data_IF_107828115716
#
_entry.id   IF_107828115716
#
_cell.length_a   1.000
_cell.length_b   1.000
_cell.length_c   1.000
_cell.angle_alpha   90.00
_cell.angle_beta   90.00
_cell.angle_gamma   90.00
#
_symmetry.space_group_name_H-M   'P 1'
#
loop_
_entity.id
_entity.type
_entity.pdbx_description
1 polymer ?
#
# COMPACT_ATOMS: atom_id res chain seq x y z
N UNK A 1 -13.34 10.86 -17.89
CA UNK A 1 -12.12 9.99 -17.59
C UNK A 1 -12.61 8.86 -17.05
N UNK A 2 -12.55 7.55 -17.83
CA UNK A 2 -12.80 6.19 -17.36
C UNK A 2 -11.80 5.68 -15.97
N UNK A 3 -11.22 5.34 -14.94
CA UNK A 3 -10.64 4.94 -14.33
C UNK A 3 -10.66 3.41 -14.07
N UNK A 4 -9.56 2.87 -15.04
CA UNK A 4 -9.87 1.83 -15.17
C UNK A 4 -8.89 0.94 -13.80
N UNK A 5 -9.53 0.78 -13.10
CA UNK A 5 -8.86 -0.32 -11.47
C UNK A 5 -9.37 -1.96 -12.60
N UNK A 6 -7.91 -2.08 -12.53
CA UNK A 6 -7.97 -3.41 -13.13
C UNK A 6 -7.73 -4.47 -12.07
N UNK A 7 -8.77 -5.01 -11.90
CA UNK A 7 -8.86 -6.18 -11.11
C UNK A 7 -7.98 -7.49 -11.96
N UNK A 8 -7.04 -7.73 -11.73
CA UNK A 8 -6.39 -9.11 -12.33
C UNK A 8 -7.11 -10.24 -11.97
N UNK A 9 -7.89 -10.63 -13.02
CA UNK A 9 -8.91 -11.85 -12.85
C UNK A 9 -8.04 -12.94 -12.58
N UNK A 10 -7.48 -13.60 -11.46
CA UNK A 10 -6.66 -14.56 -11.50
C UNK A 10 -7.97 -15.68 -10.89
N UNK A 11 -8.15 -16.77 -11.22
CA UNK A 11 -9.52 -17.68 -11.07
C UNK A 11 -9.14 -18.13 -9.46
N UNK A 12 -8.07 -18.13 -8.56
CA UNK A 12 -8.23 -17.81 -7.50
C UNK A 12 -8.44 -16.83 -6.72
N UNK A 13 -9.65 -15.79 -6.77
CA UNK A 13 -10.04 -15.11 -6.14
C UNK A 13 -10.37 -15.64 -4.75
N UNK A 14 -10.14 -15.93 -3.70
CA UNK A 14 -10.74 -16.53 -2.63
C UNK A 14 -9.27 -16.55 -1.82
N UNK A 15 -8.07 -16.05 -1.98
CA UNK A 15 -6.91 -16.67 -1.05
C UNK A 15 -6.29 -15.64 -0.82
N UNK A 16 -6.82 -14.70 0.12
CA UNK A 16 -6.30 -13.46 0.82
C UNK A 16 -5.29 -13.73 1.74
N UNK A 17 -5.90 -15.31 2.38
CA UNK A 17 -4.65 -15.47 3.39
C UNK A 17 -3.82 -17.19 2.81
N UNK A 18 -3.58 -17.27 1.72
CA UNK A 18 -2.76 -18.68 2.09
C UNK A 18 -1.21 -18.22 1.93
N UNK A 19 -0.19 -19.45 2.53
CA UNK A 19 1.00 -19.67 2.53
C UNK A 19 1.52 -20.02 1.26
N UNK A 20 1.20 -19.66 -0.08
CA UNK A 20 1.81 -19.62 -1.03
C UNK A 20 1.31 -18.49 -1.70
N UNK A 21 2.18 -17.28 -2.03
CA UNK A 21 1.30 -16.32 -2.58
C UNK A 21 1.76 -16.24 -4.26
N UNK A 22 1.30 -16.35 -5.32
CA UNK A 22 1.52 -16.10 -6.67
C UNK A 22 2.61 -15.33 -7.10
N UNK A 23 3.47 -15.42 -7.92
CA UNK A 23 4.12 -14.04 -8.12
C UNK A 23 3.42 -13.74 -9.23
N UNK A 24 3.32 -11.99 -9.26
CA UNK A 24 2.55 -11.24 -10.04
C UNK A 24 3.79 -11.21 -11.02
N UNK A 25 3.09 -11.24 -12.73
CA UNK A 25 4.57 -10.45 -13.45
C UNK A 25 3.70 -9.26 -14.47
N UNK A 26 4.50 -8.73 -14.37
CA UNK A 26 4.54 -6.94 -14.84
C UNK A 26 3.84 -7.01 -16.35
N UNK A 27 3.88 -7.97 -17.19
CA UNK A 27 3.45 -8.12 -18.37
C UNK A 27 1.58 -8.17 -18.12
N UNK A 28 0.97 -8.88 -17.07
CA UNK A 28 -0.03 -9.09 -17.17
C UNK A 28 -1.14 -7.56 -17.03
N UNK A 29 -0.19 -6.31 -16.49
CA UNK A 29 -0.64 -5.16 -16.70
C UNK A 29 -0.46 -4.74 -17.44
N UNK A 30 -1.84 -4.29 -17.98
CA UNK A 30 -2.50 -3.37 -19.02
C UNK A 30 -2.00 -1.72 -19.40
N UNK A 31 -1.19 -1.34 -20.37
CA UNK A 31 -0.97 -0.49 -20.11
C UNK A 31 -2.02 0.95 -19.69
N UNK A 32 -1.42 2.11 -18.87
CA UNK A 32 -2.37 2.96 -17.92
C UNK A 32 -2.64 1.70 -16.70
N UNK A 33 -2.66 0.80 -16.15
CA UNK A 33 -3.32 0.37 -15.35
C UNK A 33 -2.52 0.66 -13.87
N UNK A 34 -3.59 1.12 -12.65
CA UNK A 34 -3.35 1.45 -11.38
C UNK A 34 -3.74 0.17 -10.56
N UNK A 35 -2.77 -0.22 -10.31
CA UNK A 35 -1.90 -1.38 -9.07
C UNK A 35 -1.96 -1.32 -7.76
N UNK A 36 -3.10 -0.93 -6.78
CA UNK A 36 -2.66 -0.75 -5.57
C UNK A 36 -3.37 -1.97 -4.61
N UNK A 37 -2.01 -1.87 -3.92
CA UNK A 37 -1.94 -3.16 -3.42
C UNK A 37 -1.96 -2.30 -1.78
N UNK A 38 -2.95 -3.54 -0.87
CA UNK A 38 -3.13 -3.37 0.74
C UNK A 38 -2.39 -4.41 1.43
N UNK A 39 -1.64 -5.58 1.12
CA UNK A 39 -0.94 -6.56 1.50
C UNK A 39 -0.19 -6.98 0.76
N UNK A 40 0.30 -8.02 1.56
CA UNK A 40 1.97 -8.78 0.64
C UNK A 40 1.49 -9.13 -1.04
N UNK A 41 2.30 -7.96 -1.68
CA UNK A 41 2.62 -8.42 -3.06
C UNK A 41 4.01 -9.04 -3.57
N UNK A 42 3.54 -10.27 -4.12
CA UNK A 42 5.05 -11.09 -4.49
C UNK A 42 5.40 -10.63 -5.85
N UNK A 43 6.40 -9.98 -6.43
CA UNK A 43 6.87 -9.60 -7.58
C UNK A 43 8.40 -9.09 -7.51
N UNK A 44 8.65 -10.15 -9.05
CA UNK A 44 9.93 -10.03 -9.37
C UNK A 44 10.71 -8.47 -9.31
N UNK A 45 11.67 -8.10 -8.70
CA UNK A 45 12.03 -6.27 -8.43
C UNK A 45 12.98 -6.34 -9.79
N UNK A 46 13.39 -6.82 -10.63
CA UNK A 46 13.60 -6.67 -12.20
C UNK A 46 12.44 -6.13 -12.82
N UNK A 47 11.36 -6.91 -12.79
CA UNK A 47 10.63 -6.91 -13.95
C UNK A 47 9.51 -5.44 -13.37
N UNK A 48 10.00 -5.10 -11.82
CA UNK A 48 9.23 -3.84 -11.85
C UNK A 48 10.03 -2.68 -11.99
N UNK A 49 11.05 -2.59 -11.69
CA UNK A 49 12.25 -1.87 -11.45
C UNK A 49 11.47 -0.11 -12.35
N UNK A 50 11.55 -0.39 -13.15
CA UNK A 50 11.04 0.81 -14.39
C UNK A 50 9.90 1.41 -13.99
N UNK A 51 8.71 0.64 -13.17
CA UNK A 51 7.18 0.87 -13.26
C UNK A 51 7.06 1.89 -12.31
N UNK A 52 6.30 3.48 -12.36
CA UNK A 52 6.25 4.35 -11.32
C UNK A 52 5.70 3.43 -9.69
N UNK A 53 6.42 4.02 -8.82
CA UNK A 53 6.28 3.45 -7.50
C UNK A 53 5.61 5.26 -6.54
N UNK A 54 4.36 4.43 -5.90
CA UNK A 54 3.78 5.26 -5.25
C UNK A 54 3.57 4.95 -3.49
N UNK A 55 3.68 5.35 -2.68
CA UNK A 55 3.55 4.79 -1.38
C UNK A 55 2.75 5.97 -0.45
N UNK A 56 1.76 5.87 0.46
CA UNK A 56 1.14 6.68 1.67
C UNK A 56 2.09 7.24 2.32
N UNK A 57 3.10 6.74 3.04
CA UNK A 57 4.12 6.70 3.64
C UNK A 57 5.74 6.01 3.61
N UNK A 58 6.71 6.55 2.65
CA UNK A 58 7.61 5.81 3.22
C UNK A 58 8.43 5.78 4.37
N UNK A 59 8.57 6.55 4.95
CA UNK A 59 8.90 6.50 6.26
C UNK A 59 8.17 5.30 7.43
N UNK A 60 6.97 4.96 6.69
CA UNK A 60 6.58 3.93 7.83
C UNK A 60 7.13 2.23 6.98
N UNK A 61 7.14 2.49 6.10
CA UNK A 61 7.90 0.98 5.04
C UNK A 61 9.47 0.61 6.01
N UNK A 62 10.48 2.05 5.61
CA UNK A 62 11.48 1.93 6.29
C UNK A 62 11.62 1.44 7.52
N UNK A 63 10.59 1.69 8.75
CA UNK A 63 10.40 1.27 10.06
C UNK A 63 9.77 -0.35 9.45
N UNK A 64 9.12 -0.57 8.92
CA UNK A 64 8.97 -2.46 8.54
C UNK A 64 10.07 -2.88 8.38
N UNK A 65 10.67 -2.49 7.31
CA UNK A 65 11.76 -3.20 6.52
C UNK A 65 12.90 -3.51 7.59
N UNK A 66 13.46 -2.23 8.83
CA UNK A 66 13.86 -2.88 9.58
C UNK A 66 13.54 -3.34 11.03
N UNK A 67 12.24 -3.30 11.42
CA UNK A 67 11.94 -4.15 12.22
C UNK A 67 11.46 -5.78 12.23
N UNK A 68 11.26 -5.69 10.55
CA UNK A 68 10.91 -7.19 9.66
C UNK A 68 12.61 -8.15 9.99
N UNK A 69 12.70 -8.80 11.19
CA UNK A 69 14.15 -9.92 10.96
C UNK A 69 13.44 -11.03 10.47
N UNK A 70 12.65 -10.72 8.76
CA UNK A 70 12.69 -11.99 8.04
C UNK A 70 13.90 -12.22 6.94
N UNK A 71 14.45 -13.37 7.89
CA UNK A 71 15.32 -13.90 7.06
C UNK A 71 15.99 -13.89 6.01
N UNK A 72 16.19 -14.70 4.89
CA UNK A 72 16.19 -15.72 3.95
C UNK A 72 16.25 -17.03 4.12
N UNK A 73 15.35 -17.61 3.54
CA UNK A 73 15.34 -18.91 3.49
C UNK A 73 16.25 -20.03 3.50
N UNK A 74 16.77 -21.14 3.61
CA UNK A 74 17.56 -21.63 3.15
C UNK A 74 18.26 -22.20 1.72
N UNK A 75 17.67 -21.59 0.79
CA UNK A 75 18.18 -21.10 -0.12
C UNK A 75 18.57 -20.04 -0.47
N UNK A 76 18.87 -18.73 0.48
CA UNK A 76 19.19 -17.73 0.13
C UNK A 76 17.97 -16.48 -0.27
N UNK A 77 16.31 -17.23 -0.99
CA UNK A 77 15.36 -16.36 -1.16
C UNK A 77 14.82 -15.91 -0.26
N UNK A 78 14.61 -14.45 -0.06
CA UNK A 78 14.04 -13.76 1.00
C UNK A 78 12.52 -13.90 1.28
N UNK A 79 12.31 -14.38 3.02
CA UNK A 79 10.83 -14.42 2.63
C UNK A 79 9.97 -13.16 2.82
N UNK A 80 8.81 -13.11 1.61
CA UNK A 80 8.07 -11.99 1.75
C UNK A 80 7.42 -12.26 2.88
N UNK A 81 7.24 -11.46 3.70
CA UNK A 81 6.49 -11.54 4.86
C UNK A 81 5.83 -9.78 4.69
N UNK A 82 6.38 -9.18 4.08
CA UNK A 82 5.91 -7.18 4.11
C UNK A 82 5.11 -7.17 2.63
N UNK A 83 4.69 -5.92 3.08
CA UNK A 83 3.90 -5.25 1.56
C UNK A 83 4.84 -4.31 0.81
N UNK A 84 4.40 -4.02 -0.41
CA UNK A 84 4.63 -4.03 -1.30
C UNK A 84 5.72 -2.89 -1.28
N UNK A 85 5.24 -2.03 -0.11
CA UNK A 85 6.08 -0.66 -0.03
C UNK A 85 7.50 -0.96 0.38
N UNK A 86 7.60 -2.00 1.42
CA UNK A 86 8.52 -2.78 1.89
C UNK A 86 9.52 -3.10 0.71
N UNK A 87 9.21 -4.00 -0.40
CA UNK A 87 9.67 -4.34 -1.07
C UNK A 87 10.40 -3.20 -1.88
N UNK A 88 10.01 -2.30 -2.10
CA UNK A 88 10.47 -1.07 -2.50
C UNK A 88 11.48 -0.61 -1.86
N UNK A 89 11.68 -0.66 -0.57
CA UNK A 89 12.65 0.12 0.25
C UNK A 89 13.63 -1.06 0.25
N UNK A 90 13.24 -2.11 -0.11
CA UNK A 90 14.80 -3.57 -0.70
C UNK A 90 15.07 -2.95 -1.74
N UNK A 91 14.80 -2.82 -2.71
CA UNK A 91 14.90 -2.04 -4.30
C UNK A 91 15.49 -1.01 -3.83
N UNK A 92 15.41 -0.39 -3.38
CA UNK A 92 16.42 1.16 -3.31
C UNK A 92 17.95 0.62 -2.18
N UNK A 93 17.48 -0.22 -1.45
CA UNK A 93 19.15 -0.99 -0.27
C UNK A 93 19.89 -1.66 -1.08
N UNK A 94 19.24 -2.58 -2.35
CA UNK A 94 19.95 -3.39 -3.19
C UNK A 94 20.84 -2.96 -3.99
N UNK A 95 19.97 -1.28 -4.39
CA UNK A 95 20.50 -0.17 -5.47
C UNK A 95 20.07 -0.66 -6.84
N UNK A 96 18.53 -1.13 -7.10
CA UNK A 96 17.91 -1.81 -8.24
C UNK A 96 17.26 -0.23 -8.77
N UNK A 97 16.74 1.11 -7.75
CA UNK A 97 16.47 1.79 -7.73
C UNK A 97 16.96 2.84 -6.90
N UNK A 98 16.38 4.17 -6.85
CA UNK A 98 16.71 5.17 -6.02
C UNK A 98 15.47 5.16 -5.26
N UNK A 99 15.78 6.46 -4.00
CA UNK A 99 15.26 6.80 -3.45
C UNK A 99 14.15 8.06 -3.90
N UNK A 100 14.58 8.34 -4.57
CA UNK A 100 13.41 9.54 -5.20
C UNK A 100 12.51 8.93 -6.66
N UNK A 101 12.76 7.79 -7.04
CA UNK A 101 12.18 7.14 -8.05
C UNK A 101 10.68 6.89 -7.37
N UNK A 102 10.74 6.77 -6.01
CA UNK A 102 9.16 6.64 -5.42
C UNK A 102 9.02 8.11 -4.44
N UNK A 103 7.58 8.22 -5.15
CA UNK A 103 6.37 9.52 -5.05
C UNK A 103 6.17 8.64 -3.85
N UNK A 104 5.50 10.10 -2.76
CA UNK A 104 4.79 9.99 -1.91
C UNK A 104 3.28 10.09 -2.44
N UNK A 105 2.17 10.13 -1.74
CA UNK A 105 1.21 10.34 -2.00
C UNK A 105 0.80 11.53 -1.59
N UNK A 106 0.66 11.86 -0.30
CA UNK A 106 0.96 12.88 -0.10
C UNK A 106 1.31 14.10 -0.68
N UNK A 107 2.27 13.87 -1.34
CA UNK A 107 2.97 15.10 -2.43
C UNK A 107 2.26 15.04 -3.96
N UNK A 108 1.78 13.94 -3.95
CA UNK A 108 0.99 13.93 -5.35
C UNK A 108 -0.70 14.90 -5.13
N UNK A 109 -1.15 14.50 -3.58
CA UNK A 109 -2.40 15.62 -3.46
C UNK A 109 -2.00 16.98 -2.87
N UNK A 110 -0.90 17.33 -2.69
CA UNK A 110 -0.53 18.60 -2.18
C UNK A 110 0.38 19.58 -3.52
N UNK A 111 0.00 18.56 -4.63
CA UNK A 111 0.43 18.88 -6.29
C UNK A 111 2.02 19.51 -5.95
N UNK A 112 2.82 18.95 -5.51
CA UNK A 112 4.26 18.32 -5.17
C UNK A 112 4.54 17.72 -6.41
N UNK A 113 4.14 16.77 -6.54
CA UNK A 113 4.71 16.02 -7.73
C UNK A 113 3.19 15.18 -8.30
N UNK A 114 3.69 14.88 -9.82
CA UNK A 114 2.69 14.18 -10.40
C UNK A 114 2.34 13.16 -10.62
N UNK A 115 1.14 12.85 -10.34
CA UNK A 115 0.75 11.53 -10.21
C UNK A 115 0.65 10.55 -11.38
N UNK A 116 -0.20 10.68 -12.44
CA UNK A 116 -0.03 10.45 -13.62
C UNK A 116 0.60 10.74 -14.86
N UNK A 117 1.50 10.81 -15.10
CA UNK A 117 2.37 11.36 -16.48
C UNK A 117 1.92 10.96 -18.14
N UNK A 118 1.44 10.48 -18.13
CA UNK A 118 1.52 9.83 -19.59
C UNK A 118 -0.22 8.76 -19.30
N UNK A 119 -0.88 8.08 -20.36
CA UNK A 119 -2.33 7.57 -20.09
C UNK A 119 -1.70 6.42 -20.60
N UNK A 120 -0.59 5.61 -20.59
CA UNK A 120 -0.29 4.85 -21.11
C UNK A 120 0.46 3.92 -19.25
N UNK A 121 0.84 4.86 -18.74
CA UNK A 121 2.09 4.74 -17.84
C UNK A 121 1.25 3.75 -16.45
N UNK A 122 2.20 2.91 -16.31
CA UNK A 122 1.57 1.78 -15.06
C UNK A 122 2.36 2.04 -13.78
N UNK A 123 1.48 2.48 -12.66
CA UNK A 123 1.47 3.21 -11.49
C UNK A 123 1.12 1.91 -10.58
N UNK A 124 2.45 1.29 -9.89
CA UNK A 124 1.91 0.65 -8.56
C UNK A 124 1.87 1.16 -7.07
N UNK A 125 0.73 1.20 -6.49
CA UNK A 125 0.61 1.59 -5.23
C UNK A 125 0.18 1.22 -3.82
N UNK A 126 1.39 1.33 -2.80
CA UNK A 126 1.49 0.53 -1.52
C UNK A 126 0.59 1.32 -0.92
N UNK A 127 -0.58 1.00 -0.44
CA UNK A 127 -1.19 1.58 0.71
C UNK A 127 -1.47 0.22 1.97
N UNK A 128 -0.74 0.57 3.20
CA UNK A 128 -1.29 -0.07 4.55
C UNK A 128 -1.83 0.35 5.34
N UNK A 129 -2.30 1.89 5.30
CA UNK A 129 -3.54 2.36 5.90
C UNK A 129 -2.18 3.06 6.81
N UNK A 130 -2.53 4.34 7.41
CA UNK A 130 -2.12 4.66 8.63
C UNK A 130 -3.27 5.20 9.49
N UNK A 131 -2.84 4.56 10.92
CA UNK A 131 -4.08 5.36 11.67
C UNK A 131 -4.50 6.86 11.84
N UNK A 132 -4.06 7.32 11.86
CA UNK A 132 -4.16 8.68 11.20
C UNK A 132 -5.46 9.35 9.93
N UNK A 133 -5.52 8.40 9.38
CA UNK A 133 -6.68 8.58 8.02
C UNK A 133 -8.11 7.86 8.68
N UNK A 134 -8.31 6.71 9.27
CA UNK A 134 -8.84 6.68 10.50
C UNK A 134 -9.57 7.46 11.27
N UNK A 135 -8.48 8.25 11.88
CA UNK A 135 -9.47 8.96 13.30
C UNK A 135 -9.81 10.23 12.31
N UNK A 136 -9.38 10.64 11.20
CA UNK A 136 -9.79 11.79 10.57
C UNK A 136 -10.95 11.41 9.90
N UNK A 137 -11.12 10.39 9.06
CA UNK A 137 -12.24 9.81 8.11
C UNK A 137 -13.25 9.56 9.95
N UNK A 138 -13.03 9.09 10.63
CA UNK A 138 -14.25 8.87 11.73
C UNK A 138 -14.74 9.89 12.38
N UNK A 139 -14.02 10.96 12.48
CA UNK A 139 -14.07 12.18 13.63
C UNK A 139 -15.31 13.42 12.44
N UNK A 140 -15.15 12.71 11.10
CA UNK A 140 -16.14 13.70 9.81
C UNK A 140 -16.88 13.04 9.98
N UNK A 141 -17.65 11.57 10.26
CA UNK A 141 -18.37 10.97 10.10
C UNK A 141 -19.74 11.08 11.52
N UNK A 142 -18.56 11.58 12.36
CA UNK A 142 -18.82 12.01 14.16
C UNK A 142 -19.42 12.96 13.74
N UNK A 143 -18.90 13.96 13.44
CA UNK A 143 -19.54 15.25 12.90
C UNK A 143 -20.76 15.12 12.05
N UNK A 144 -20.73 14.53 11.29
CA UNK A 144 -21.67 14.45 10.30
C UNK A 144 -23.05 13.91 10.91
N UNK A 145 -22.88 12.55 11.69
CA UNK A 145 -23.87 11.90 12.59
C UNK A 145 -24.29 13.10 13.68
N UNK A 146 -23.95 13.87 14.54
CA UNK A 146 -24.48 15.02 15.22
C UNK A 146 -24.85 15.72 14.42
N UNK A 147 -24.54 16.44 13.54
CA UNK A 147 -25.78 17.67 12.10
C UNK A 147 -27.07 17.21 12.17
N UNK A 148 -27.04 15.79 11.66
CA UNK A 148 -28.08 15.13 11.61
C UNK A 148 -28.97 14.85 12.55
N UNK A 149 -28.59 14.52 13.49
CA UNK A 149 -29.19 13.37 14.57
C UNK A 149 -29.07 12.00 14.48
N UNK A 150 -28.56 11.63 13.95
CA UNK A 150 -28.87 10.25 13.50
C UNK A 150 -26.88 9.75 15.13
N UNK A 151 -27.58 8.05 15.40
CA UNK A 151 -26.50 7.27 16.24
C UNK A 151 -27.11 7.51 17.08
N UNK A 152 -26.46 6.69 17.86
CA UNK A 152 -27.16 6.00 19.76
C UNK A 152 -26.14 6.72 20.45
N UNK A 153 -26.17 7.62 21.69
CA UNK A 153 -25.25 7.99 22.46
C UNK A 153 -25.18 6.83 23.76
N UNK A 154 -24.01 6.26 23.65
CA UNK A 154 -23.73 4.74 24.54
C UNK A 154 -22.59 5.20 25.37
N UNK A 155 -23.10 4.88 26.71
CA UNK A 155 -22.45 4.36 27.62
C UNK A 155 -21.43 3.56 27.91
N UNK A 156 -20.01 3.57 27.80
CA UNK A 156 -18.88 2.61 27.37
C UNK A 156 -18.68 1.92 28.84
N UNK A 157 -18.59 2.88 29.81
CA UNK A 157 -18.39 2.78 31.56
C UNK A 157 -18.57 4.31 32.26
N UNK A 158 -18.57 3.79 33.55
CA UNK A 158 -18.92 4.99 34.41
C UNK A 158 -18.04 5.69 34.74
N UNK A 159 -17.00 5.43 34.69
CA UNK A 159 -15.64 6.25 34.97
C UNK A 159 -14.57 5.84 34.16
N UNK A 160 -13.50 6.13 33.41
CA UNK A 160 -12.05 5.92 33.14
C UNK A 160 -11.93 5.03 34.18
N UNK A 161 -11.09 3.87 33.73
CA UNK A 161 -10.38 3.34 34.59
C UNK A 161 -8.70 3.28 33.72
N UNK A 162 -8.15 3.91 35.06
CA UNK A 162 -6.64 3.76 34.57
C UNK A 162 -5.99 2.48 34.71
N UNK A 163 -5.48 1.84 33.64
CA UNK A 163 -4.33 0.84 33.78
C UNK A 163 -3.51 1.22 34.92
#
# INVERSE_FOLDING_TARGET
TTCRICWSASPNRHRICTSEWPEYKAEWFKPGALVVSTSTFNMNYESIKDIKKVVDNYGMYVNYAEEDQVGYDENGVRKHTGCMGEDFVHMVRDGLITRESITQLGDIVRGKAKGRTSDDEVILVSIEGMPIEDVAWSYECYQNALKQGIGQKLRLWDAPKAF
#
